data_IF_673536669179
#
_entry.id   IF_673536669179
#
_cell.length_a   1.000
_cell.length_b   1.000
_cell.length_c   1.000
_cell.angle_alpha   90.00
_cell.angle_beta   90.00
_cell.angle_gamma   90.00
#
_symmetry.space_group_name_H-M   'P 1'
#
loop_
_entity.id
_entity.type
_entity.pdbx_description
1 polymer ?
#
# COMPACT_ATOMS: atom_id res chain seq x y z
N UNK A 1 -6.33 2.03 -16.44
CA UNK A 1 -5.68 0.54 -15.58
C UNK A 1 -6.70 -0.52 -15.55
N UNK A 2 -6.15 -1.95 -15.51
CA UNK A 2 -7.14 -2.89 -15.69
C UNK A 2 -7.51 -3.53 -14.21
N UNK A 3 -8.37 -3.91 -14.13
CA UNK A 3 -8.43 -4.44 -12.44
C UNK A 3 -7.66 -5.15 -11.86
N UNK A 4 -6.89 -6.18 -12.97
CA UNK A 4 -5.91 -6.64 -12.58
C UNK A 4 -4.44 -6.02 -12.05
N UNK A 5 -4.23 -5.03 -12.85
CA UNK A 5 -3.04 -4.38 -12.48
C UNK A 5 -3.16 -3.38 -10.84
N UNK A 6 -4.28 -2.85 -11.03
CA UNK A 6 -4.84 -3.18 -9.23
C UNK A 6 -4.37 -3.84 -8.49
N UNK A 7 -4.61 -5.29 -8.24
CA UNK A 7 -4.97 -6.03 -7.50
C UNK A 7 -3.34 -6.17 -6.83
N UNK A 8 -2.89 -6.44 -8.33
CA UNK A 8 -0.99 -6.42 -8.04
C UNK A 8 -0.80 -5.77 -7.47
N UNK A 9 -0.88 -3.88 -7.72
CA UNK A 9 -0.42 -3.48 -6.99
C UNK A 9 -0.45 -3.06 -5.54
N UNK A 10 -1.85 -3.47 -5.28
CA UNK A 10 -2.55 -3.52 -3.83
C UNK A 10 -1.85 -4.77 -3.15
N UNK A 11 -1.48 -5.95 -3.51
CA UNK A 11 -0.76 -7.08 -3.31
C UNK A 11 0.79 -6.92 -2.83
N UNK A 12 1.75 -5.98 -3.57
CA UNK A 12 2.75 -5.76 -3.34
C UNK A 12 3.02 -4.38 -2.76
N UNK A 13 2.03 -3.44 -2.78
CA UNK A 13 2.00 -2.51 -1.34
C UNK A 13 1.90 -3.25 -0.27
N UNK A 14 1.09 -4.02 -0.10
CA UNK A 14 0.46 -4.66 1.02
C UNK A 14 1.46 -5.74 2.06
N UNK A 15 2.37 -6.23 0.74
CA UNK A 15 3.23 -6.87 1.47
C UNK A 15 5.07 -5.92 1.60
N UNK A 16 4.79 -4.90 1.02
CA UNK A 16 6.25 -4.27 1.00
C UNK A 16 5.83 -3.22 1.93
N UNK A 17 4.84 -2.66 2.25
CA UNK A 17 5.17 -1.74 3.49
C UNK A 17 5.10 -2.08 4.45
N UNK A 18 5.25 -3.34 4.85
CA UNK A 18 5.29 -3.73 6.59
C UNK A 18 7.17 -4.23 6.61
N UNK A 19 7.54 -4.37 5.26
CA UNK A 19 8.90 -4.81 4.92
C UNK A 19 9.85 -3.59 5.20
N UNK A 20 11.30 -3.51 5.10
CA UNK A 20 11.96 -2.49 5.28
C UNK A 20 13.10 -2.44 3.96
N UNK A 21 12.04 -2.51 2.91
CA UNK A 21 12.69 -2.52 1.89
C UNK A 21 12.40 -1.92 0.67
N UNK A 22 11.48 -0.35 1.24
CA UNK A 22 11.13 0.27 0.40
C UNK A 22 9.83 -0.11 -0.89
N UNK A 23 8.52 0.48 -0.44
CA UNK A 23 7.24 0.33 -0.88
C UNK A 23 6.97 1.23 -2.16
N UNK A 24 7.09 2.17 -2.23
CA UNK A 24 7.26 3.13 -3.30
C UNK A 24 7.85 2.77 -4.00
N UNK A 25 9.55 2.53 -4.17
CA UNK A 25 10.15 1.97 -5.07
C UNK A 25 9.86 0.51 -5.78
N UNK A 26 8.77 0.01 -5.60
CA UNK A 26 8.40 -1.51 -6.03
C UNK A 26 6.86 -0.89 -6.77
N UNK A 27 6.14 0.18 -6.30
CA UNK A 27 4.96 0.72 -7.01
C UNK A 27 5.57 1.74 -8.02
N UNK A 28 7.32 2.01 -8.09
CA UNK A 28 6.98 2.90 -9.59
C UNK A 28 7.95 1.56 -10.12
N UNK A 29 8.71 0.86 -9.64
CA UNK A 29 8.95 -0.03 -10.53
C UNK A 29 8.33 -0.61 -11.11
N UNK A 30 6.98 -1.37 -10.62
CA UNK A 30 6.05 -1.89 -11.70
C UNK A 30 5.59 -1.71 -13.07
N UNK A 31 5.06 -0.46 -13.69
CA UNK A 31 4.45 -0.16 -14.14
C UNK A 31 5.98 0.21 -15.30
N UNK A 32 7.33 0.49 -14.70
CA UNK A 32 8.83 0.47 -15.73
C UNK A 32 8.84 -0.87 -16.07
N UNK A 33 8.54 -1.83 -15.35
CA UNK A 33 9.23 -3.12 -15.87
C UNK A 33 8.13 -3.76 -16.67
N UNK A 34 6.81 -3.53 -16.67
CA UNK A 34 5.82 -4.03 -17.51
C UNK A 34 5.64 -3.14 -18.69
N UNK A 35 6.08 -1.76 -19.03
CA UNK A 35 5.79 -0.83 -19.68
C UNK A 35 4.37 -0.62 -19.69
N UNK A 36 3.47 -0.72 -18.75
CA UNK A 36 2.23 0.21 -18.31
C UNK A 36 2.82 1.43 -17.86
N UNK A 37 1.34 2.32 -18.22
CA UNK A 37 1.42 3.61 -17.73
C UNK A 37 1.55 3.76 -16.04
N UNK A 38 1.74 5.00 -15.68
CA UNK A 38 2.10 5.21 -14.68
C UNK A 38 0.28 4.85 -13.44
N UNK A 39 0.43 4.40 -12.64
CA UNK A 39 -0.84 4.21 -11.68
C UNK A 39 -1.51 5.65 -11.05
N UNK A 40 -0.77 6.74 -11.14
CA UNK A 40 -0.57 8.25 -10.44
C UNK A 40 -0.83 8.03 -9.18
N UNK A 41 -0.81 9.18 -8.42
CA UNK A 41 -0.21 9.33 -7.24
C UNK A 41 -2.02 9.22 -6.56
N UNK A 42 -3.48 9.09 -7.18
CA UNK A 42 -4.42 8.79 -6.35
C UNK A 42 -4.12 6.86 -5.51
N UNK A 43 -3.78 6.58 -6.92
CA UNK A 43 -3.39 4.73 -6.91
C UNK A 43 -2.47 5.21 -5.35
N UNK A 44 -1.39 5.56 -5.56
CA UNK A 44 -0.20 5.38 -4.55
C UNK A 44 -0.79 5.89 -3.46
N UNK A 45 -1.97 6.47 -2.95
CA UNK A 45 -2.11 7.35 -1.81
C UNK A 45 -3.05 6.29 -1.33
N UNK A 46 -4.32 5.77 -2.19
CA UNK A 46 -5.01 4.94 -2.06
C UNK A 46 -4.50 3.25 -1.21
N UNK A 47 -3.92 3.02 -2.07
CA UNK A 47 -2.78 1.28 -1.45
C UNK A 47 -2.25 2.16 -0.02
N UNK A 48 -1.56 3.26 -0.06
CA UNK A 48 -1.11 3.68 1.55
C UNK A 48 -1.92 3.51 2.27
N UNK A 49 -3.58 4.42 2.52
CA UNK A 49 -4.47 4.18 3.31
C UNK A 49 -5.17 2.79 3.54
N UNK A 50 -4.93 1.66 2.36
CA UNK A 50 -5.48 0.76 2.70
C UNK A 50 -4.14 -0.42 3.70
N UNK A 51 -3.21 0.21 3.77
CA UNK A 51 -2.10 -0.65 4.86
C UNK A 51 -2.27 0.16 6.05
N UNK A 52 -2.51 1.58 5.88
CA UNK A 52 -2.60 2.07 7.39
C UNK A 52 -4.28 1.89 7.95
N UNK A 53 -4.85 1.02 6.88
CA UNK A 53 -6.47 0.66 7.59
C UNK A 53 -5.89 -0.57 7.99
N UNK A 54 -5.45 -1.56 7.64
CA UNK A 54 -5.02 -2.53 7.94
C UNK A 54 -4.27 -2.28 9.50
N UNK A 55 -3.29 -1.69 9.85
CA UNK A 55 -2.54 -1.40 11.05
C UNK A 55 -3.74 -0.76 11.88
N UNK A 56 -4.21 -0.73 11.88
CA UNK A 56 -4.95 0.55 12.70
C UNK A 56 -6.55 -0.79 13.18
N UNK A 57 -6.65 -1.34 12.18
CA UNK A 57 -7.44 -2.64 12.61
C UNK A 57 -6.71 -3.81 13.04
N UNK A 58 -5.79 -4.09 12.91
CA UNK A 58 -4.91 -4.87 13.62
C UNK A 58 -4.67 -4.81 15.34
N UNK A 59 -4.15 -3.26 15.07
CA UNK A 59 -3.98 -2.90 16.37
C UNK A 59 -4.75 -1.74 17.33
N UNK A 60 -6.01 -2.48 16.83
CA UNK A 60 -7.29 -1.35 17.57
C UNK A 60 -7.31 -0.97 18.42
N UNK A 61 -7.20 -2.39 19.54
CA UNK A 61 -7.28 -2.65 21.02
C UNK A 61 -6.02 -1.50 21.73
N UNK A 62 -4.79 -1.65 20.92
CA UNK A 62 -3.57 -0.83 21.75
C UNK A 62 -3.58 1.06 20.95
N UNK A 63 -3.48 1.07 19.68
CA UNK A 63 -4.10 2.20 18.81
C UNK A 63 -5.64 3.05 20.13
N UNK A 64 -6.60 2.03 20.67
CA UNK A 64 -7.75 3.24 21.37
C UNK A 64 -6.87 2.73 22.88
N UNK A 65 -6.00 2.26 23.65
CA UNK A 65 -4.99 2.28 24.83
C UNK A 65 -4.45 3.49 24.78
N UNK A 66 -3.61 3.56 23.66
CA UNK A 66 -2.50 5.33 23.37
C UNK A 66 -3.36 6.22 23.59
N UNK A 67 -4.04 6.20 23.10
CA UNK A 67 -5.24 7.71 23.02
C UNK A 67 -5.82 7.71 24.31
N UNK A 68 -6.36 6.70 25.13
CA UNK A 68 -6.88 6.91 26.46
C UNK A 68 -5.94 7.05 27.56
N UNK A 69 -4.43 7.00 27.49
CA UNK A 69 -4.02 7.10 28.44
C UNK A 69 -3.49 5.95 29.39
#
# INVERSE_FOLDING_TARGET
MTLQHIILLAVVQGITEFLPISSSGHLILAPALTGAADQGLLVDVSVHVGTLAAVLIYFWRDVFAMIGG
#
